data_IF_431023650280
#
_entry.id   IF_431023650280
#
_cell.length_a   1.000
_cell.length_b   1.000
_cell.length_c   1.000
_cell.angle_alpha   90.00
_cell.angle_beta   90.00
_cell.angle_gamma   90.00
#
_symmetry.space_group_name_H-M   'P 1'
#
loop_
_entity.id
_entity.type
_entity.pdbx_description
1 polymer ?
#
# COMPACT_ATOMS: atom_id res chain seq x y z
N UNK A 1 11.14 -24.86 33.16
CA UNK A 1 10.23 -23.89 33.03
C UNK A 1 10.59 -24.04 31.14
N UNK A 2 8.96 -23.70 30.85
CA UNK A 2 9.23 -24.10 29.52
C UNK A 2 9.08 -22.91 28.45
N UNK A 3 9.55 -22.77 27.29
CA UNK A 3 9.76 -21.65 26.58
C UNK A 3 8.89 -21.27 25.97
N UNK A 4 8.12 -20.40 26.35
CA UNK A 4 6.83 -19.68 25.36
C UNK A 4 7.22 -19.17 24.22
N UNK A 5 6.51 -19.95 23.64
CA UNK A 5 5.98 -20.26 21.98
C UNK A 5 5.60 -18.49 21.58
N UNK A 6 6.41 -17.89 21.04
CA UNK A 6 5.54 -16.69 20.14
C UNK A 6 4.77 -16.84 19.64
N UNK A 7 3.61 -16.77 20.00
CA UNK A 7 2.46 -16.76 19.18
C UNK A 7 2.36 -15.74 17.86
N UNK A 8 2.40 -16.50 17.21
CA UNK A 8 2.61 -15.67 15.55
C UNK A 8 1.52 -14.62 15.66
N UNK A 9 1.75 -13.49 15.58
CA UNK A 9 0.90 -12.76 15.51
C UNK A 9 -0.01 -12.90 14.69
N UNK A 10 -1.42 -12.81 14.65
CA UNK A 10 -2.11 -12.59 13.04
C UNK A 10 -2.31 -11.13 12.27
N UNK A 11 -2.04 -11.12 11.17
CA UNK A 11 -1.86 -9.78 10.36
C UNK A 11 -3.06 -8.88 10.54
N UNK A 12 -3.07 -8.09 10.95
CA UNK A 12 -4.12 -6.82 10.38
C UNK A 12 -4.87 -7.30 9.00
N UNK A 13 -5.94 -7.38 8.78
CA UNK A 13 -6.81 -7.56 7.72
C UNK A 13 -7.23 -6.09 6.65
N UNK A 14 -7.57 -6.72 5.64
CA UNK A 14 -8.20 -5.52 4.97
C UNK A 14 -9.02 -4.81 5.45
N UNK A 15 -10.61 -5.62 5.73
CA UNK A 15 -11.37 -5.13 5.86
C UNK A 15 -11.15 -3.90 7.72
N UNK A 16 -10.24 -4.69 8.49
CA UNK A 16 -9.97 -4.22 9.84
C UNK A 16 -9.00 -2.64 9.43
N UNK A 17 -8.20 -2.82 8.59
CA UNK A 17 -7.84 -1.10 7.89
C UNK A 17 -9.00 -0.35 7.23
N UNK A 18 -9.84 -1.07 6.56
CA UNK A 18 -10.70 0.18 5.94
C UNK A 18 -11.55 0.73 6.99
N UNK A 19 -12.37 -0.01 8.02
CA UNK A 19 -13.09 0.18 8.84
C UNK A 19 -11.92 1.30 10.27
N UNK A 20 -10.96 1.11 10.13
CA UNK A 20 -9.95 2.21 10.83
C UNK A 20 -10.21 3.75 10.39
N UNK A 21 -9.92 3.22 8.64
CA UNK A 21 -9.87 4.77 8.01
C UNK A 21 -11.32 5.15 7.82
N UNK A 22 -12.29 4.56 7.93
CA UNK A 22 -13.40 5.23 7.81
C UNK A 22 -14.22 5.73 9.20
N UNK A 23 -13.31 5.05 10.45
CA UNK A 23 -13.67 5.27 11.71
C UNK A 23 -12.78 6.79 11.80
N UNK A 24 -11.06 7.11 11.66
CA UNK A 24 -10.54 7.95 11.32
C UNK A 24 -11.50 9.58 10.70
N UNK A 25 -11.98 8.93 9.79
CA UNK A 25 -12.76 10.25 8.61
C UNK A 25 -14.11 10.58 9.54
N UNK A 26 -14.81 9.64 10.28
CA UNK A 26 -15.77 10.15 11.27
C UNK A 26 -15.53 10.56 12.66
N UNK A 27 -14.36 10.61 13.15
CA UNK A 27 -13.91 10.81 14.33
C UNK A 27 -12.40 11.65 13.59
N UNK A 28 -12.63 12.97 13.55
CA UNK A 28 -11.16 13.90 13.15
C UNK A 28 -10.09 14.18 14.31
N UNK A 29 -11.00 13.86 15.82
CA UNK A 29 -10.26 14.21 17.07
C UNK A 29 -9.16 12.94 17.21
N UNK A 30 -9.21 12.01 16.71
CA UNK A 30 -8.24 10.60 16.90
C UNK A 30 -6.67 10.77 16.11
N UNK A 31 -7.30 11.53 14.65
CA UNK A 31 -6.31 11.82 14.05
C UNK A 31 -5.03 12.83 14.39
N UNK A 32 -5.48 13.57 15.58
CA UNK A 32 -4.41 14.46 16.04
C UNK A 32 -4.00 15.53 15.29
N UNK A 33 -4.78 16.09 14.17
CA UNK A 33 -4.61 17.56 13.49
C UNK A 33 -4.76 18.73 15.12
N UNK A 34 -3.46 18.81 15.37
CA UNK A 34 -3.40 19.82 16.58
C UNK A 34 -4.32 21.19 16.14
N UNK A 35 -5.58 21.08 17.10
CA UNK A 35 -6.18 21.92 17.59
C UNK A 35 -5.57 23.31 18.84
N UNK A 36 -5.29 23.94 18.51
CA UNK A 36 -4.65 24.97 19.97
C UNK A 36 -4.94 25.16 21.03
N UNK A 37 -5.53 23.89 21.98
CA UNK A 37 -6.02 23.84 22.92
C UNK A 37 -5.76 22.58 23.68
N UNK A 38 -4.81 22.61 24.48
CA UNK A 38 -4.72 21.44 25.24
C UNK A 38 -5.47 21.11 25.92
N UNK A 39 -6.66 20.92 26.21
CA UNK A 39 -7.58 20.61 27.92
C UNK A 39 -7.54 19.46 28.40
N UNK A 40 -7.41 19.07 29.38
CA UNK A 40 -7.24 17.53 30.03
C UNK A 40 -8.62 16.75 29.99
N UNK A 41 -9.51 17.36 29.18
CA UNK A 41 -10.79 16.39 28.99
C UNK A 41 -10.44 16.10 27.68
N UNK A 42 -9.68 16.29 26.93
CA UNK A 42 -9.80 15.99 25.57
C UNK A 42 -9.39 14.42 25.59
N UNK A 43 -8.50 13.95 26.30
CA UNK A 43 -7.73 12.88 26.79
C UNK A 43 -8.40 11.85 26.77
N UNK A 44 -9.37 11.71 28.28
CA UNK A 44 -10.71 11.30 27.50
C UNK A 44 -11.50 10.61 26.98
N UNK A 45 -11.69 11.65 26.16
CA UNK A 45 -12.71 11.74 25.01
C UNK A 45 -11.80 10.90 23.69
N UNK A 46 -10.32 11.30 23.89
CA UNK A 46 -9.41 10.36 23.25
C UNK A 46 -9.47 8.80 23.19
N UNK A 47 -9.42 8.62 24.69
CA UNK A 47 -9.41 7.12 25.06
C UNK A 47 -10.68 6.75 24.98
N UNK A 48 -11.87 6.89 24.74
CA UNK A 48 -12.92 6.58 24.81
C UNK A 48 -13.34 6.17 23.00
N UNK A 49 -12.90 7.24 22.33
CA UNK A 49 -12.71 7.20 21.11
C UNK A 49 -11.87 5.71 20.08
N UNK A 50 -10.85 5.56 21.17
CA UNK A 50 -10.32 4.32 20.77
C UNK A 50 -10.37 2.95 21.79
N UNK A 51 -10.95 3.09 22.31
CA UNK A 51 -11.89 1.38 22.95
C UNK A 51 -13.11 1.58 22.34
N UNK A 52 -13.75 2.67 21.59
CA UNK A 52 -14.80 2.46 20.62
C UNK A 52 -14.26 1.68 19.51
N UNK A 53 -12.95 2.29 18.80
CA UNK A 53 -12.41 1.50 17.61
C UNK A 53 -11.70 0.55 17.53
N UNK A 54 -11.27 -0.17 18.78
CA UNK A 54 -10.20 -1.23 19.01
C UNK A 54 -12.21 -2.38 19.67
N UNK A 55 -12.87 -2.05 19.85
CA UNK A 55 -14.45 -3.16 19.81
C UNK A 55 -14.50 -3.80 18.63
N UNK A 56 -14.83 -2.41 17.45
CA UNK A 56 -15.14 -2.61 16.24
C UNK A 56 -14.31 -3.44 15.44
N UNK A 57 -13.32 -2.89 16.06
CA UNK A 57 -11.64 -3.98 15.02
C UNK A 57 -11.76 -5.89 15.83
N UNK A 58 -12.01 -5.80 17.38
CA UNK A 58 -12.36 -6.71 17.63
C UNK A 58 -13.17 -7.56 17.28
N UNK A 59 -14.12 -7.15 16.69
CA UNK A 59 -15.30 -7.56 16.23
C UNK A 59 -15.37 -8.26 14.59
N UNK A 60 -14.20 -7.63 13.92
CA UNK A 60 -14.28 -8.37 12.33
C UNK A 60 -13.07 -9.29 12.66
N UNK A 61 -13.14 -10.13 11.06
CA UNK A 61 -12.59 -11.53 11.42
C UNK A 61 -10.90 -11.19 11.16
N UNK A 62 -10.12 -11.56 12.38
CA UNK A 62 -8.78 -11.10 11.99
C UNK A 62 -8.24 -11.27 14.02
N UNK A 63 -7.01 -10.63 13.73
CA UNK A 63 -6.59 -10.39 15.28
C UNK A 63 -7.13 -9.31 16.50
N UNK A 64 -7.45 -10.23 17.17
CA UNK A 64 -7.86 -9.51 18.43
C UNK A 64 -6.74 -8.67 19.62
N UNK A 65 -6.98 -7.42 19.85
CA UNK A 65 -5.58 -6.67 20.28
C UNK A 65 -6.33 -6.05 21.55
N UNK A 66 -5.72 -5.75 22.25
CA UNK A 66 -5.82 -4.30 23.13
C UNK A 66 -5.74 -3.03 22.88
N UNK A 67 -5.74 -1.84 23.04
CA UNK A 67 -5.92 -0.42 22.76
C UNK A 67 -4.14 -0.17 22.76
N UNK A 68 -3.54 -0.51 23.66
CA UNK A 68 -2.02 -0.52 23.27
C UNK A 68 -1.79 -0.93 22.16
N UNK A 69 -1.91 -2.33 22.01
CA UNK A 69 -1.37 -2.93 20.65
C UNK A 69 -1.77 -2.34 19.66
N UNK A 70 -2.90 -1.88 19.50
CA UNK A 70 -3.41 -1.62 18.39
C UNK A 70 -2.84 -0.30 17.92
N UNK A 71 -3.21 0.62 18.68
CA UNK A 71 -1.70 1.93 18.61
C UNK A 71 -0.71 1.42 17.79
N UNK A 72 0.00 0.22 18.43
CA UNK A 72 1.35 -0.07 18.10
C UNK A 72 1.07 -0.40 16.59
N UNK A 73 0.45 -1.49 16.57
CA UNK A 73 0.12 -1.77 15.02
C UNK A 73 -0.18 -0.93 13.98
N UNK A 74 -1.07 -0.07 14.36
CA UNK A 74 -1.70 0.86 13.17
C UNK A 74 -0.25 1.74 12.97
N UNK A 75 0.40 2.47 14.17
CA UNK A 75 1.38 3.09 13.89
C UNK A 75 2.55 2.81 12.92
N UNK A 76 2.44 1.35 13.62
CA UNK A 76 3.56 0.61 12.29
C UNK A 76 3.32 0.53 11.02
N UNK A 77 2.06 0.40 10.61
CA UNK A 77 1.63 0.34 9.25
C UNK A 77 1.58 1.63 8.31
N UNK A 78 1.15 2.81 9.35
CA UNK A 78 0.80 4.29 8.77
C UNK A 78 2.73 4.17 8.48
N UNK A 79 3.67 3.91 9.02
CA UNK A 79 4.87 4.09 8.92
C UNK A 79 5.28 3.60 7.70
N UNK A 80 4.99 2.07 6.96
CA UNK A 80 4.94 1.52 6.11
C UNK A 80 4.49 1.77 5.13
N UNK A 81 3.40 2.43 4.95
CA UNK A 81 2.58 3.21 4.05
C UNK A 81 3.71 4.27 3.89
N UNK A 82 3.89 5.14 4.63
CA UNK A 82 4.87 5.88 4.37
C UNK A 82 6.42 6.08 3.73
N UNK A 83 6.83 4.89 4.46
CA UNK A 83 8.01 4.23 3.61
C UNK A 83 8.00 3.76 2.49
N UNK A 84 6.99 3.09 2.14
CA UNK A 84 6.91 2.76 0.45
C UNK A 84 6.02 3.87 -0.78
N UNK A 85 5.66 4.60 0.51
CA UNK A 85 5.21 6.04 -0.67
C UNK A 85 6.38 6.64 -0.92
N UNK A 86 7.39 7.13 0.11
CA UNK A 86 8.53 7.49 -0.11
C UNK A 86 9.92 6.36 -1.37
N UNK A 87 9.58 5.29 -1.40
CA UNK A 87 10.58 4.48 -2.04
C UNK A 87 9.51 4.52 -3.31
N UNK A 88 8.38 4.45 -3.76
CA UNK A 88 8.13 4.93 -5.07
C UNK A 88 7.98 6.25 -5.69
N UNK A 89 8.45 7.60 -4.93
CA UNK A 89 8.58 8.44 -5.14
C UNK A 89 10.03 8.69 -5.87
N UNK A 90 10.72 8.24 -5.02
CA UNK A 90 12.12 7.92 -5.77
C UNK A 90 12.63 7.23 -7.42
N UNK A 91 11.85 5.64 -7.19
CA UNK A 91 11.97 5.20 -8.40
C UNK A 91 11.05 5.93 -9.58
N UNK A 92 10.26 6.41 -9.54
CA UNK A 92 9.13 7.41 -10.27
C UNK A 92 9.96 8.14 -11.18
N UNK A 93 11.10 9.28 -10.25
CA UNK A 93 11.32 10.28 -10.11
C UNK A 93 10.16 11.79 -9.67
N UNK A 94 8.91 10.55 -9.40
CA UNK A 94 7.55 12.28 -9.21
C UNK A 94 8.13 12.59 -7.80
N UNK A 95 8.36 13.55 -7.54
CA UNK A 95 7.57 14.37 -6.66
C UNK A 95 6.78 14.59 -6.42
N UNK A 96 5.83 13.18 -5.75
CA UNK A 96 4.51 13.41 -5.29
C UNK A 96 4.82 14.48 -3.86
N UNK A 97 4.91 16.33 -4.03
CA UNK A 97 5.00 17.16 -3.23
C UNK A 97 3.86 17.34 -2.49
N UNK A 98 3.68 16.30 -1.19
CA UNK A 98 2.46 16.48 -0.45
C UNK A 98 2.62 17.92 0.33
N UNK A 99 2.64 19.02 -0.40
CA UNK A 99 3.18 20.32 0.20
C UNK A 99 2.14 21.20 -1.31
N UNK A 100 0.82 21.36 -0.34
CA UNK A 100 0.69 23.17 -0.63
C UNK A 100 0.47 23.26 -2.16
N UNK A 101 -0.45 22.61 -3.17
CA UNK A 101 -0.96 23.44 -4.73
C UNK A 101 -1.68 22.40 -5.05
N UNK A 102 -3.05 22.49 -5.35
CA UNK A 102 -3.43 22.21 -5.82
C UNK A 102 -3.41 22.23 -7.38
N UNK A 103 -3.14 21.00 -7.99
CA UNK A 103 -4.18 20.78 -9.35
C UNK A 103 -3.88 19.35 -10.19
N UNK A 104 -4.56 18.73 -10.44
CA UNK A 104 -4.95 17.39 -11.29
C UNK A 104 -3.39 16.48 -11.87
N UNK A 105 -4.03 15.18 -11.79
CA UNK A 105 -3.67 14.61 -12.76
C UNK A 105 -2.93 12.96 -12.57
N UNK A 106 -1.68 13.11 -11.51
CA UNK A 106 -0.88 12.24 -11.85
C UNK A 106 -0.80 11.09 -10.65
N UNK A 107 -1.47 11.13 -9.72
CA UNK A 107 -1.52 10.52 -7.97
C UNK A 107 -1.84 8.99 -7.81
N UNK A 108 -2.59 8.77 -9.11
CA UNK A 108 -3.58 7.59 -8.98
C UNK A 108 -3.07 5.95 -9.60
N UNK A 109 -1.91 6.25 -9.53
CA UNK A 109 -0.55 4.85 -10.22
C UNK A 109 -0.18 4.32 -8.84
N UNK A 110 -0.09 5.27 -7.35
CA UNK A 110 1.13 5.11 -6.42
C UNK A 110 0.96 4.30 -5.47
N UNK A 111 -0.20 4.77 -4.91
CA UNK A 111 -0.72 4.01 -3.41
C UNK A 111 -1.04 2.78 -3.55
N UNK A 112 -1.67 2.41 -4.52
CA UNK A 112 -2.24 0.95 -5.24
C UNK A 112 -1.54 0.10 -5.83
N UNK A 113 -0.85 0.21 -6.23
CA UNK A 113 0.93 -0.68 -6.86
C UNK A 113 1.37 -0.41 -5.45
N UNK A 114 1.50 -0.01 -4.32
CA UNK A 114 2.17 0.01 -3.13
C UNK A 114 1.25 -1.35 -2.52
N UNK A 115 0.30 -1.14 -2.28
CA UNK A 115 -0.33 -2.08 -1.75
C UNK A 115 -0.65 -3.78 -2.10
N UNK A 116 -0.03 -3.69 -3.85
CA UNK A 116 -0.31 -4.99 -4.07
C UNK A 116 0.93 -5.43 -4.23
N UNK A 117 2.06 -4.71 -4.35
CA UNK A 117 3.30 -5.36 -4.08
C UNK A 117 3.66 -5.62 -2.76
N UNK A 118 3.29 -4.70 -1.59
CA UNK A 118 3.27 -5.36 -0.42
C UNK A 118 2.23 -6.52 0.27
N UNK A 119 1.61 -7.38 -0.97
CA UNK A 119 1.28 -8.69 -0.75
C UNK A 119 2.01 -9.44 -1.61
N UNK A 120 2.63 -9.39 -3.08
CA UNK A 120 3.39 -9.65 -3.64
C UNK A 120 5.00 -9.94 -3.27
N UNK A 121 5.37 -9.65 -2.34
CA UNK A 121 7.39 -9.47 -2.02
C UNK A 121 7.09 -10.83 -1.05
N UNK A 122 6.04 -10.89 -0.57
CA UNK A 122 5.97 -12.03 0.66
C UNK A 122 5.64 -13.19 -0.06
N UNK A 123 5.16 -13.56 -0.94
CA UNK A 123 5.11 -14.80 -1.69
C UNK A 123 5.98 -15.45 -2.06
N UNK A 124 7.68 -14.78 -2.00
CA UNK A 124 8.74 -15.32 -3.23
C UNK A 124 9.98 -15.20 -1.85
N UNK A 125 9.36 -15.69 -0.64
CA UNK A 125 10.25 -15.52 0.49
C UNK A 125 10.17 -17.09 1.54
N UNK A 126 9.47 -18.17 0.40
CA UNK A 126 9.21 -19.34 1.37
C UNK A 126 9.76 -20.58 0.30
N UNK A 127 10.96 -20.27 -0.29
CA UNK A 127 11.77 -21.99 -0.66
C UNK A 127 12.65 -22.27 -0.05
N UNK A 128 12.71 -23.21 1.27
CA UNK A 128 13.58 -23.40 1.67
C UNK A 128 15.05 -23.81 0.82
N UNK A 129 16.41 -23.91 0.92
CA UNK A 129 16.82 -24.79 1.49
C UNK A 129 18.32 -24.65 2.20
N UNK A 130 18.66 -25.85 2.68
CA UNK A 130 19.59 -25.68 3.85
C UNK A 130 20.82 -26.28 3.17
N UNK A 131 22.12 -25.26 3.39
CA UNK A 131 23.49 -26.06 3.31
C UNK A 131 24.18 -25.41 4.26
N UNK A 132 25.21 -26.65 5.02
CA UNK A 132 26.32 -25.68 6.08
C UNK A 132 27.83 -25.61 4.59
N UNK A 133 28.47 -24.83 5.93
CA UNK A 133 30.24 -25.50 6.53
C UNK A 133 31.12 -24.44 5.28
N UNK A 134 31.54 -23.27 5.98
CA UNK A 134 32.89 -22.99 6.44
C UNK A 134 33.69 -22.40 6.90
N UNK A 135 34.22 -21.89 7.65
CA UNK A 135 35.27 -20.94 8.39
C UNK A 135 36.39 -20.15 7.23
N UNK A 136 36.30 -18.96 8.26
CA UNK A 136 37.69 -18.49 8.40
C UNK A 136 38.41 -17.25 7.63
N UNK A 137 39.34 -16.43 8.88
CA UNK A 137 40.28 -15.55 8.98
C UNK A 137 39.87 -14.21 8.42
N UNK A 138 39.85 -13.10 9.31
CA UNK A 138 41.12 -12.17 9.92
C UNK A 138 41.30 -11.12 8.79
N UNK A 139 41.04 -10.00 9.08
CA UNK A 139 42.03 -8.52 8.83
C UNK A 139 40.97 -7.75 9.11
N UNK A 140 41.35 -7.30 10.00
CA UNK A 140 41.38 -5.35 11.02
C UNK A 140 42.22 -4.69 9.81
N UNK A 141 41.19 -3.35 9.87
CA UNK A 141 41.64 -2.52 8.96
C UNK A 141 41.37 -0.90 9.15
N UNK A 142 42.17 0.12 10.65
CA UNK A 142 41.40 1.19 10.55
C UNK A 142 41.74 2.04 9.57
N UNK A 143 40.65 3.35 9.56
CA UNK A 143 41.36 4.13 8.04
C UNK A 143 40.16 5.32 9.10
N UNK A 144 41.18 6.16 9.83
CA UNK A 144 40.66 7.23 10.17
C UNK A 144 40.87 8.48 8.81
N UNK A 145 39.50 9.23 9.05
CA UNK A 145 39.80 10.28 8.04
C UNK A 145 39.13 11.22 8.45
N UNK A 146 39.92 12.60 9.53
CA UNK A 146 39.47 13.61 9.66
C UNK A 146 39.69 14.79 8.50
N UNK A 147 38.51 15.48 8.42
CA UNK A 147 38.25 16.86 7.36
C UNK A 147 37.06 17.43 8.29
N UNK A 148 36.79 18.72 7.98
CA UNK A 148 36.67 19.71 9.23
C UNK A 148 35.61 20.66 8.62
N UNK A 149 35.11 21.49 9.37
CA UNK A 149 33.85 22.94 9.28
C UNK A 149 32.36 22.69 8.89
N UNK A 150 32.20 22.85 10.39
CA UNK A 150 30.78 23.83 10.05
C UNK A 150 30.47 24.99 9.30
N UNK A 151 29.20 24.74 8.49
CA UNK A 151 28.42 25.76 8.21
C UNK A 151 27.11 25.71 8.84
N UNK A 152 26.78 26.66 9.24
CA UNK A 152 25.12 27.58 9.80
C UNK A 152 24.21 27.07 9.04
N UNK A 153 23.27 26.54 9.44
CA UNK A 153 22.21 25.80 8.45
C UNK A 153 20.91 26.41 9.42
N UNK A 154 20.69 27.36 9.16
CA UNK A 154 19.71 27.89 9.36
C UNK A 154 18.00 26.77 9.07
N UNK A 155 17.61 26.62 10.53
CA UNK A 155 16.24 25.79 10.65
C UNK A 155 15.10 26.61 10.43
N UNK A 156 14.34 26.35 9.40
CA UNK A 156 12.97 26.78 8.49
C UNK A 156 12.29 25.69 9.08
N UNK A 157 11.70 25.79 10.53
CA UNK A 157 10.95 24.77 10.85
C UNK A 157 9.50 24.90 9.77
N UNK A 158 9.14 24.20 8.90
CA UNK A 158 8.14 24.30 8.06
C UNK A 158 7.08 23.54 9.26
N UNK A 159 5.94 24.41 9.31
CA UNK A 159 4.89 23.53 9.80
C UNK A 159 4.35 22.50 8.85
N UNK A 160 4.57 21.24 9.33
CA UNK A 160 3.47 20.43 8.47
C UNK A 160 2.00 20.67 8.37
N UNK A 161 2.00 20.65 6.86
CA UNK A 161 -0.03 21.01 6.38
C UNK A 161 -0.70 19.76 6.97
N UNK A 162 -1.20 20.00 7.95
CA UNK A 162 -2.63 19.19 8.93
C UNK A 162 -3.45 18.69 7.81
N UNK A 163 -3.16 17.58 6.98
CA UNK A 163 -3.96 16.77 6.04
C UNK A 163 -5.43 15.95 6.10
N UNK A 164 -6.37 16.40 6.25
CA UNK A 164 -7.32 15.91 6.54
C UNK A 164 -7.82 14.30 6.27
N UNK A 165 -7.86 13.33 6.69
CA UNK A 165 -8.08 12.00 6.52
C UNK A 165 -9.42 12.10 5.50
N UNK A 166 -10.34 12.79 5.90
CA UNK A 166 -11.56 12.55 4.87
C UNK A 166 -11.43 12.56 3.25
N UNK A 167 -10.34 13.68 3.22
CA UNK A 167 -10.04 14.20 1.85
C UNK A 167 -8.91 13.04 1.17
N UNK A 168 -8.24 12.16 2.17
CA UNK A 168 -7.58 11.25 1.85
C UNK A 168 -8.02 10.31 1.42
N UNK A 169 -9.44 10.54 2.30
CA UNK A 169 -9.95 8.50 1.59
C UNK A 169 -11.18 8.82 0.11
N UNK A 170 -11.57 10.08 0.29
CA UNK A 170 -12.40 10.62 -1.04
C UNK A 170 -11.53 10.23 -2.36
N UNK A 171 -10.36 10.63 -2.06
CA UNK A 171 -8.90 10.20 -3.20
C UNK A 171 -8.51 9.30 -3.28
N UNK A 172 -8.42 7.91 -2.76
CA UNK A 172 -8.20 7.02 -2.72
C UNK A 172 -9.41 6.11 -3.02
N UNK A 173 -10.62 6.54 -2.82
CA UNK A 173 -12.26 5.78 -3.62
C UNK A 173 -11.97 6.34 -5.01
N UNK A 174 -11.94 7.38 -4.81
CA UNK A 174 -12.03 8.00 -6.88
C UNK A 174 -10.78 7.11 -7.37
N UNK A 175 -9.77 6.73 -6.60
CA UNK A 175 -8.36 6.43 -7.20
C UNK A 175 -9.19 4.77 -7.45
N UNK A 176 -9.59 4.27 -6.81
CA UNK A 176 -9.92 2.65 -7.11
C UNK A 176 -10.94 3.01 -7.98
N UNK A 177 -12.03 3.63 -8.18
CA UNK A 177 -13.24 3.61 -9.16
C UNK A 177 -12.74 3.89 -10.55
N UNK A 178 -11.52 4.57 -10.77
CA UNK A 178 -10.91 5.03 -12.17
C UNK A 178 -10.15 3.89 -12.56
N UNK A 179 -9.29 3.11 -11.61
CA UNK A 179 -8.43 2.06 -11.66
C UNK A 179 -9.94 0.74 -12.36
N UNK A 180 -11.24 0.24 -11.59
CA UNK A 180 -11.99 -0.31 -11.97
C UNK A 180 -12.80 0.01 -12.96
N UNK A 181 -12.69 1.30 -13.70
CA UNK A 181 -13.27 1.38 -14.87
C UNK A 181 -11.94 0.92 -16.19
N UNK A 182 -11.01 0.97 -15.54
CA UNK A 182 -10.08 0.85 -16.53
C UNK A 182 -9.17 -0.75 -16.96
N UNK A 183 -9.92 -1.35 -15.86
CA UNK A 183 -10.01 -2.72 -16.00
C UNK A 183 -10.85 -3.62 -16.88
N UNK A 184 -12.17 -3.00 -16.34
CA UNK A 184 -13.21 -2.75 -17.48
C UNK A 184 -13.08 -2.75 -19.12
N UNK A 185 -12.76 -1.70 -19.25
CA UNK A 185 -12.41 -0.82 -20.23
C UNK A 185 -11.60 -1.91 -20.77
N UNK A 186 -9.94 -2.23 -20.83
CA UNK A 186 -9.49 -3.49 -20.87
C UNK A 186 -9.39 -4.90 -21.29
N UNK A 187 -11.02 -5.43 -20.70
CA UNK A 187 -11.38 -6.41 -20.22
C UNK A 187 -12.45 -6.38 -21.87
N UNK A 188 -12.93 -5.50 -22.20
CA UNK A 188 -14.25 -5.48 -23.20
C UNK A 188 -12.84 -5.16 -24.59
N UNK A 189 -11.96 -4.56 -24.50
CA UNK A 189 -11.10 -4.50 -25.83
C UNK A 189 -10.67 -6.23 -26.01
N UNK A 190 -10.30 -6.60 -24.36
CA UNK A 190 -9.88 -8.11 -24.93
C UNK A 190 -11.07 -9.41 -25.40
N UNK A 191 -12.45 -8.86 -25.10
CA UNK A 191 -13.21 -9.55 -25.70
C UNK A 191 -13.58 -9.14 -27.65
N UNK A 192 -13.28 -8.21 -27.59
CA UNK A 192 -13.31 -7.30 -29.00
C UNK A 192 -12.18 -8.13 -30.39
N UNK A 193 -11.17 -8.06 -29.25
CA UNK A 193 -9.85 -9.25 -30.23
C UNK A 193 -10.05 -10.44 -30.41
N UNK A 194 -10.73 -11.18 -29.43
CA UNK A 194 -10.95 -12.29 -29.30
C UNK A 194 -11.93 -12.93 -30.49
N UNK A 195 -13.34 -11.69 -30.34
CA UNK A 195 -14.35 -12.01 -31.28
C UNK A 195 -13.57 -11.72 -32.78
N UNK A 196 -13.04 -10.68 -33.01
CA UNK A 196 -12.13 -10.23 -34.40
C UNK A 196 -11.54 -11.61 -34.53
N UNK A 197 -10.28 -12.03 -33.90
CA UNK A 197 -10.18 -13.45 -34.22
C UNK A 197 -10.84 -14.70 -34.82
N UNK A 198 -11.91 -14.81 -34.04
CA UNK A 198 -12.58 -15.63 -33.70
C UNK A 198 -14.09 -15.56 -35.52
N UNK A 199 -13.97 -14.41 -35.59
CA UNK A 199 -14.52 -14.01 -37.04
C UNK A 199 -13.38 -14.18 -38.28
N UNK A 200 -12.42 -14.14 -38.10
CA UNK A 200 -10.50 -14.37 -39.15
C UNK A 200 -10.64 -15.69 -39.58
N UNK A 201 -10.62 -16.50 -37.98
CA UNK A 201 -10.59 -18.20 -38.43
C UNK A 201 -12.06 -18.35 -39.11
N UNK A 202 -12.92 -18.39 -38.94
CA UNK A 202 -14.28 -18.52 -39.41
C UNK A 202 -13.92 -18.35 -41.39
N UNK A 203 -13.64 -16.99 -41.16
CA UNK A 203 -13.53 -16.71 -42.95
C UNK A 203 -12.63 -17.97 -43.60
N UNK A 204 -11.56 -17.69 -42.75
CA UNK A 204 -10.27 -18.84 -43.51
C UNK A 204 -11.02 -20.23 -43.65
N UNK A 205 -11.32 -21.05 -42.78
CA UNK A 205 -12.08 -21.90 -42.47
C UNK A 205 -13.31 -22.17 -43.74
N UNK A 206 -13.90 -21.10 -44.22
CA UNK A 206 -14.78 -20.90 -44.48
C UNK A 206 -13.84 -21.06 -46.35
N UNK A 207 -12.75 -20.38 -46.97
CA UNK A 207 -12.08 -20.39 -47.81
C UNK A 207 -11.32 -21.99 -48.07
N UNK A 208 -11.01 -22.25 -46.99
CA UNK A 208 -10.50 -23.63 -47.03
C UNK A 208 -11.62 -24.68 -47.56
N UNK A 209 -12.31 -25.02 -47.28
CA UNK A 209 -13.61 -25.67 -47.58
C UNK A 209 -13.97 -25.68 -49.25
N UNK A 210 -13.89 -24.13 -49.68
CA UNK A 210 -14.17 -23.83 -50.99
C UNK A 210 -13.23 -24.17 -51.91
N UNK A 211 -11.71 -24.15 -51.11
CA UNK A 211 -10.76 -24.66 -51.96
C UNK A 211 -10.65 -26.63 -52.08
N UNK A 212 -10.97 -26.99 -50.85
CA UNK A 212 -11.11 -28.21 -51.17
C UNK A 212 -12.02 -28.97 -52.05
N UNK A 213 -13.61 -28.33 -51.89
CA UNK A 213 -14.48 -28.27 -52.86
C UNK A 213 -14.39 -28.42 -54.82
N UNK A 214 -13.07 -27.38 -54.68
CA UNK A 214 -12.98 -27.02 -56.40
C UNK A 214 -11.24 -28.42 -56.32
N UNK A 215 -10.92 -29.20 -55.32
CA UNK A 215 -9.85 -29.98 -55.90
C UNK A 215 -10.20 -31.61 -56.14
N UNK A 216 -11.21 -32.17 -55.14
CA UNK A 216 -12.33 -32.73 -55.71
C UNK A 216 -13.08 -32.75 -56.88
N UNK A 217 -12.94 -31.92 -57.77
CA UNK A 217 -13.42 -31.88 -58.89
C UNK A 217 -12.63 -31.76 -60.34
N UNK A 218 -11.58 -31.79 -59.56
CA UNK A 218 -10.31 -31.54 -60.54
C UNK A 218 -9.98 -32.99 -61.12
#
# INVERSE_FOLDING_TARGET
MSPAKREKLERITKQQMQCYMLFCKQHPKLTGVKTESCNKSDTSQTHELWTQLVERLNEMQGPTQSVKMWKETLAHWKSQVRSHLRRYQKQTGRNIITSASYNKRTEISVSTTILHQVSEIKAEQNVDDKSADNDSCTSSSSRSTSFPHKTHKKNMKTKAPNMNYTDICSIILNTLEARREREEALYTNQINLISKLDQTLTLMTSVFEKVDRKLDKS
#
